data_IF_397694250352
#
_entry.id   IF_397694250352
#
_cell.length_a   1.000
_cell.length_b   1.000
_cell.length_c   1.000
_cell.angle_alpha   90.00
_cell.angle_beta   90.00
_cell.angle_gamma   90.00
#
_symmetry.space_group_name_H-M   'P 1'
#
loop_
_entity.id
_entity.type
_entity.pdbx_description
1 polymer ?
#
# COMPACT_ATOMS: atom_id res chain seq x y z
N UNK A 1 15.66 25.68 12.89
CA UNK A 1 14.96 26.12 13.74
C UNK A 1 13.48 25.76 13.59
N UNK A 2 12.65 25.15 13.84
CA UNK A 2 11.12 24.85 13.43
C UNK A 2 10.36 25.81 14.06
N UNK A 3 9.94 27.20 13.78
CA UNK A 3 9.32 28.17 14.24
C UNK A 3 7.72 27.94 14.34
N UNK A 4 6.98 27.17 15.39
CA UNK A 4 5.68 27.33 15.40
C UNK A 4 5.06 28.54 15.92
N UNK A 5 5.04 29.48 14.79
CA UNK A 5 3.64 30.86 15.18
C UNK A 5 2.06 30.54 15.15
N UNK A 6 1.25 31.30 16.52
CA UNK A 6 0.32 30.73 16.24
C UNK A 6 -0.36 31.98 15.35
N UNK A 7 -1.09 31.40 14.69
CA UNK A 7 -1.43 32.55 13.32
C UNK A 7 -3.52 32.92 13.54
N UNK A 8 -4.02 34.10 13.61
CA UNK A 8 -5.29 34.56 13.49
C UNK A 8 -6.20 33.78 12.76
N UNK A 9 -6.18 32.66 12.23
CA UNK A 9 -6.82 32.14 10.91
C UNK A 9 -6.81 30.74 10.64
N UNK A 10 -7.60 29.79 10.73
CA UNK A 10 -7.55 28.53 10.65
C UNK A 10 -6.68 27.63 10.28
N UNK A 11 -5.54 27.81 10.16
CA UNK A 11 -4.05 27.40 10.38
C UNK A 11 -3.78 27.51 12.11
N UNK A 12 -3.36 26.85 12.78
CA UNK A 12 -3.09 27.28 14.36
C UNK A 12 -1.56 27.23 14.41
N UNK A 13 -1.02 26.51 13.27
CA UNK A 13 0.27 26.41 12.92
C UNK A 13 1.05 26.50 11.69
N UNK A 14 2.24 27.72 11.42
CA UNK A 14 2.55 28.06 10.12
C UNK A 14 3.92 27.53 10.35
N UNK A 15 4.00 26.89 9.24
CA UNK A 15 6.02 26.21 9.37
C UNK A 15 6.69 27.46 8.61
N UNK A 16 7.68 27.84 8.93
CA UNK A 16 8.30 29.16 8.41
C UNK A 16 9.25 27.90 7.48
N UNK A 17 9.75 28.46 6.27
CA UNK A 17 10.93 27.65 5.36
C UNK A 17 12.31 28.67 5.67
N UNK A 18 13.17 28.42 5.49
CA UNK A 18 14.22 29.15 5.40
C UNK A 18 14.68 30.69 4.79
N UNK A 19 13.22 31.57 3.67
CA UNK A 19 13.45 32.30 3.12
C UNK A 19 12.17 33.53 4.33
N UNK A 20 11.79 33.07 5.03
CA UNK A 20 10.79 33.73 6.49
C UNK A 20 9.76 33.73 5.87
N UNK A 21 9.08 33.19 4.82
CA UNK A 21 7.69 32.76 4.20
C UNK A 21 7.37 31.23 4.74
N UNK A 22 5.97 30.94 4.49
CA UNK A 22 5.47 29.64 4.63
C UNK A 22 5.10 29.01 3.36
N UNK A 23 6.10 29.15 2.50
CA UNK A 23 6.53 28.99 0.98
C UNK A 23 4.78 28.70 0.30
N UNK A 24 3.34 29.21 0.64
CA UNK A 24 2.58 28.86 0.35
C UNK A 24 1.64 27.82 0.69
N UNK A 25 2.27 27.68 1.91
CA UNK A 25 1.62 26.41 2.90
C UNK A 25 -0.13 26.83 3.34
N UNK A 26 -1.27 25.64 2.83
CA UNK A 26 -2.47 25.95 3.41
C UNK A 26 -2.67 25.11 4.28
N UNK A 27 -3.50 25.37 5.40
CA UNK A 27 -4.39 24.58 6.23
C UNK A 27 -5.84 25.49 6.56
N UNK A 28 -6.76 24.47 6.25
CA UNK A 28 -8.04 24.77 6.74
C UNK A 28 -8.93 24.63 7.60
N UNK A 29 -8.27 22.73 8.15
CA UNK A 29 -9.28 22.78 9.23
C UNK A 29 -8.75 22.55 10.07
N UNK A 30 -9.73 22.67 11.30
CA UNK A 30 -9.55 22.69 12.99
C UNK A 30 -8.17 21.31 13.07
N UNK A 31 -6.84 22.42 13.79
CA UNK A 31 -6.22 21.51 13.99
C UNK A 31 -5.41 20.92 13.24
N UNK A 32 -5.28 21.54 12.24
CA UNK A 32 -4.53 20.68 10.87
C UNK A 32 -2.88 21.70 10.58
N UNK A 33 -1.79 20.74 10.00
CA UNK A 33 -0.52 21.22 10.06
C UNK A 33 -0.61 21.47 8.56
N UNK A 34 0.20 22.25 7.85
CA UNK A 34 0.87 22.03 6.58
C UNK A 34 2.78 23.21 7.10
N UNK A 35 3.11 22.05 6.17
CA UNK A 35 4.77 22.70 6.70
C UNK A 35 5.40 22.29 5.20
N UNK A 36 6.13 23.05 4.60
CA UNK A 36 6.76 22.89 3.24
C UNK A 36 6.10 23.83 1.88
N UNK A 37 6.98 24.18 1.03
CA UNK A 37 6.24 25.31 0.10
C UNK A 37 5.49 24.24 -0.09
N UNK A 38 4.29 25.00 -0.69
CA UNK A 38 2.90 25.06 -0.95
C UNK A 38 2.52 23.39 -0.99
N UNK A 39 3.08 23.09 0.96
CA UNK A 39 2.15 21.74 1.61
C UNK A 39 0.47 22.50 1.17
N UNK A 40 -0.42 21.21 1.85
CA UNK A 40 -1.94 21.41 1.53
C UNK A 40 -1.97 20.61 2.71
N UNK A 41 -2.88 21.48 3.83
CA UNK A 41 -3.27 20.58 5.11
C UNK A 41 -4.93 20.82 4.72
N UNK A 42 -5.62 20.34 3.70
CA UNK A 42 -7.39 21.45 3.60
C UNK A 42 -8.41 19.95 3.38
N UNK A 43 -8.89 19.41 4.75
CA UNK A 43 -9.86 18.00 4.53
C UNK A 43 -10.73 18.91 4.07
N UNK A 44 -12.25 17.91 3.85
CA UNK A 44 -13.03 18.46 2.54
C UNK A 44 -14.07 19.11 3.52
N UNK A 45 -14.25 19.30 4.78
CA UNK A 45 -15.20 19.67 5.65
C UNK A 45 -14.37 20.61 6.54
N UNK A 46 -13.74 22.07 6.42
CA UNK A 46 -12.91 22.60 7.27
C UNK A 46 -14.07 23.43 8.96
N UNK A 47 -15.23 23.03 8.17
CA UNK A 47 -16.18 23.74 9.20
C UNK A 47 -16.28 23.22 10.27
N UNK A 48 -16.29 21.62 10.14
CA UNK A 48 -16.70 20.76 11.53
C UNK A 48 -16.03 20.41 12.37
N UNK A 49 -16.31 20.79 13.00
CA UNK A 49 -15.90 20.74 14.60
C UNK A 49 -15.37 18.99 14.55
N UNK A 50 -15.91 17.91 13.93
CA UNK A 50 -15.50 16.97 13.71
C UNK A 50 -14.83 16.23 12.98
N UNK A 51 -14.18 16.79 11.96
CA UNK A 51 -13.34 16.64 10.58
C UNK A 51 -12.47 17.74 10.67
N UNK A 52 -11.21 17.13 11.00
CA UNK A 52 -10.04 17.91 10.63
C UNK A 52 -8.59 17.12 11.13
N UNK A 53 -7.70 17.82 11.60
CA UNK A 53 -6.11 16.95 12.01
C UNK A 53 -5.24 16.32 11.27
N UNK A 54 -5.68 17.16 9.87
CA UNK A 54 -5.11 16.78 8.69
C UNK A 54 -3.41 17.16 8.61
N UNK A 55 -2.62 16.57 8.54
CA UNK A 55 -1.13 16.95 8.54
C UNK A 55 -0.32 16.75 7.15
N UNK A 56 0.06 18.19 6.41
CA UNK A 56 1.01 17.81 5.30
C UNK A 56 2.72 18.27 5.53
N UNK A 57 3.75 17.59 5.23
CA UNK A 57 4.76 17.67 5.54
C UNK A 57 5.56 17.49 4.18
N UNK A 58 6.08 18.38 3.66
CA UNK A 58 7.33 18.77 2.86
C UNK A 58 6.53 19.14 1.32
N UNK A 59 7.27 19.57 0.56
CA UNK A 59 7.30 20.49 -0.80
C UNK A 59 5.63 19.66 -1.62
N UNK A 60 4.71 20.38 -1.48
CA UNK A 60 3.54 19.76 -2.41
C UNK A 60 3.27 18.80 -1.53
N UNK A 61 3.45 18.54 -0.34
CA UNK A 61 2.70 17.44 0.21
C UNK A 61 1.31 17.92 0.62
N UNK A 62 0.05 16.50 0.17
CA UNK A 62 -0.73 17.30 0.29
C UNK A 62 -2.16 16.04 1.43
N UNK A 63 -2.36 16.55 2.22
CA UNK A 63 -3.22 15.79 3.02
C UNK A 63 -4.68 16.41 3.14
N UNK A 64 -5.54 15.77 1.99
CA UNK A 64 -7.16 16.19 2.00
C UNK A 64 -8.21 15.74 2.60
N UNK A 65 -8.06 14.85 3.15
CA UNK A 65 -8.66 13.35 3.75
C UNK A 65 -8.67 14.19 5.03
N UNK A 66 -10.03 13.48 6.23
CA UNK A 66 -9.91 14.21 7.27
C UNK A 66 -9.32 13.35 8.33
N UNK A 67 -8.19 13.61 9.14
CA UNK A 67 -7.62 13.20 9.82
C UNK A 67 -6.00 11.80 9.04
N UNK A 68 -5.75 12.95 8.23
CA UNK A 68 -5.12 12.04 7.25
C UNK A 68 -4.01 12.89 7.40
N UNK A 69 -2.51 11.93 6.79
CA UNK A 69 -1.25 12.47 7.09
C UNK A 69 -0.52 12.11 6.10
N UNK A 70 0.04 13.46 5.63
CA UNK A 70 1.05 12.86 4.14
C UNK A 70 2.56 13.23 4.72
N UNK A 71 3.76 13.29 4.43
CA UNK A 71 5.00 13.46 4.73
C UNK A 71 5.63 12.76 3.38
N UNK A 72 6.04 13.81 3.07
CA UNK A 72 7.53 13.76 1.67
C UNK A 72 6.86 14.83 0.34
N UNK A 73 8.01 14.76 -0.07
CA UNK A 73 7.46 16.12 -1.42
C UNK A 73 6.67 14.91 -2.24
N UNK A 74 5.85 15.49 -3.03
CA UNK A 74 4.42 15.08 -3.23
C UNK A 74 3.69 14.01 -2.76
N UNK A 75 3.86 13.69 -1.68
CA UNK A 75 3.24 12.89 -0.93
C UNK A 75 1.72 13.07 -0.57
N UNK A 76 0.98 12.10 -0.83
CA UNK A 76 -0.76 12.71 -1.03
C UNK A 76 -1.70 11.49 -0.16
N UNK A 77 -2.07 12.34 1.05
CA UNK A 77 -3.51 10.97 1.89
C UNK A 77 -4.41 12.07 1.59
N UNK A 78 -5.37 11.31 0.45
CA UNK A 78 -6.74 11.67 0.15
C UNK A 78 -7.81 11.18 0.68
N UNK A 79 -7.65 10.14 1.57
CA UNK A 79 -8.33 9.06 1.94
C UNK A 79 -8.69 9.66 3.30
N UNK A 80 -9.72 9.50 3.89
CA UNK A 80 -10.47 9.60 5.20
C UNK A 80 -9.33 8.64 6.48
N UNK A 81 -9.06 9.16 7.24
CA UNK A 81 -7.92 8.15 8.26
C UNK A 81 -6.74 7.61 7.12
N UNK A 82 -6.25 8.33 5.58
CA UNK A 82 -5.33 7.89 5.44
C UNK A 82 -4.21 8.21 5.62
N UNK A 83 -2.73 7.31 5.19
CA UNK A 83 -1.66 8.05 5.77
C UNK A 83 -0.50 7.56 4.75
N UNK A 84 0.03 8.46 4.27
CA UNK A 84 1.10 8.77 3.03
C UNK A 84 2.30 8.66 3.40
N UNK A 85 3.71 8.61 3.73
CA UNK A 85 5.25 8.93 3.98
C UNK A 85 5.90 7.89 3.08
N UNK A 86 6.44 9.64 2.01
CA UNK A 86 7.71 8.94 1.26
C UNK A 86 7.04 10.05 0.09
N UNK A 87 8.29 10.20 -0.60
CA UNK A 87 8.28 10.67 -1.64
C UNK A 87 7.66 10.59 -3.11
N UNK A 88 6.31 10.99 -3.42
CA UNK A 88 5.14 10.75 -3.91
C UNK A 88 4.70 9.68 -3.66
N UNK A 89 4.58 9.10 -2.28
CA UNK A 89 3.69 8.27 -1.73
C UNK A 89 2.08 8.68 -1.63
N UNK A 90 1.16 7.64 -1.95
CA UNK A 90 0.13 8.00 -2.52
C UNK A 90 -1.17 7.47 -1.88
N UNK A 91 -1.92 7.57 -0.82
CA UNK A 91 -2.83 6.69 -0.16
C UNK A 91 -4.14 7.53 -0.59
N UNK A 92 -4.91 6.98 -0.97
CA UNK A 92 -6.23 7.79 -1.42
C UNK A 92 -7.46 7.01 -1.01
N UNK A 93 -7.14 5.77 -0.66
CA UNK A 93 -8.73 4.60 -0.20
C UNK A 93 -8.29 4.87 1.56
N UNK A 94 -9.82 4.98 1.85
CA UNK A 94 -10.41 5.19 3.29
C UNK A 94 -9.80 4.63 4.32
N UNK A 95 -8.75 4.69 4.94
CA UNK A 95 -8.01 4.35 5.97
C UNK A 95 -6.51 3.57 4.84
N UNK A 96 -6.48 3.85 4.28
CA UNK A 96 -5.48 3.58 3.30
C UNK A 96 -4.10 4.29 4.01
N UNK A 97 -2.93 3.09 4.02
CA UNK A 97 -1.19 3.16 4.53
C UNK A 97 -0.56 3.39 3.28
N UNK A 98 0.62 4.47 2.70
CA UNK A 98 1.41 3.71 2.05
C UNK A 98 2.39 4.22 2.50
N UNK A 99 3.73 3.76 2.45
CA UNK A 99 5.00 3.74 3.33
C UNK A 99 5.80 3.68 2.25
N UNK A 100 7.11 4.27 1.94
CA UNK A 100 7.68 4.26 1.01
C UNK A 100 7.90 5.43 -0.45
N UNK A 101 8.80 5.76 -0.80
CA UNK A 101 8.39 6.41 -2.05
C UNK A 101 7.94 5.55 -3.65
N UNK A 102 6.59 6.27 -4.08
CA UNK A 102 6.03 6.24 -5.20
C UNK A 102 5.13 4.70 -4.34
N UNK A 103 4.83 4.73 -3.36
CA UNK A 103 4.02 3.19 -3.07
C UNK A 103 2.50 3.80 -3.06
N UNK A 104 1.62 2.64 -3.28
CA UNK A 104 0.42 3.37 -3.95
C UNK A 104 -0.52 2.14 -3.38
N UNK A 105 -1.44 3.16 -2.16
CA UNK A 105 -2.80 2.30 -1.36
C UNK A 105 -3.84 2.87 -2.02
N UNK A 106 -4.48 2.53 -2.99
CA UNK A 106 -5.84 3.24 -3.26
C UNK A 106 -6.60 3.00 -2.77
N UNK A 107 -7.09 1.60 -2.44
CA UNK A 107 -8.38 0.96 -2.23
C UNK A 107 -8.73 1.34 -0.49
N UNK A 108 -10.20 1.13 -0.20
CA UNK A 108 -10.19 0.97 1.51
C UNK A 108 -9.32 0.24 2.26
N UNK A 109 -8.85 0.73 3.35
CA UNK A 109 -8.12 -0.13 4.29
C UNK A 109 -7.12 -0.67 3.80
N UNK A 110 -6.27 -0.20 2.19
CA UNK A 110 -5.61 -1.01 1.97
C UNK A 110 -4.24 -0.77 1.99
N UNK A 111 -3.33 -1.63 2.56
CA UNK A 111 -2.01 -1.34 3.17
C UNK A 111 -0.63 -1.32 1.73
N UNK A 112 0.32 -0.03 1.78
CA UNK A 112 1.07 -0.55 0.50
C UNK A 112 2.84 -0.07 1.06
N UNK A 113 3.65 -0.90 1.42
CA UNK A 113 4.74 -0.80 2.02
C UNK A 113 5.75 -1.20 1.19
N UNK A 114 6.88 -0.09 0.46
CA UNK A 114 7.94 -0.48 -0.11
C UNK A 114 7.82 0.65 -1.29
N UNK A 115 9.11 0.85 -1.85
CA UNK A 115 9.54 1.50 -3.11
C UNK A 115 8.54 0.68 -4.23
N UNK A 116 7.57 1.50 -4.84
CA UNK A 116 6.57 1.31 -5.17
C UNK A 116 5.94 0.27 -5.47
N UNK A 117 5.72 -0.22 -3.90
CA UNK A 117 4.70 -0.86 -3.42
C UNK A 117 3.02 -0.55 -3.70
N UNK A 118 2.48 -1.66 -4.14
CA UNK A 118 0.71 -1.47 -4.78
C UNK A 118 -0.12 -2.08 -4.40
N UNK A 119 -1.26 -1.48 -3.42
CA UNK A 119 -2.32 -2.15 -2.87
C UNK A 119 -3.77 -1.57 -3.42
N UNK A 120 -4.34 -1.81 -4.45
CA UNK A 120 -4.93 -1.89 -4.89
C UNK A 120 -6.49 -2.38 -4.53
N UNK A 121 -6.59 -3.36 -4.46
CA UNK A 121 -7.54 -4.21 -3.82
C UNK A 121 -8.33 -3.56 -2.29
N UNK A 122 -9.67 -3.92 -2.29
CA UNK A 122 -9.79 -3.56 -0.44
C UNK A 122 -9.38 -4.28 0.34
N UNK A 123 -9.10 -3.76 1.55
CA UNK A 123 -8.30 -4.92 2.63
C UNK A 123 -7.25 -5.50 2.33
N UNK A 124 -6.73 -5.05 1.35
CA UNK A 124 -5.06 -5.59 0.54
C UNK A 124 -3.91 -5.34 1.10
N UNK A 125 -2.64 -6.10 1.08
CA UNK A 125 -1.85 -5.84 1.92
C UNK A 125 -0.51 -6.06 0.86
N UNK A 126 0.07 -5.03 0.54
CA UNK A 126 1.13 -5.16 -0.52
C UNK A 126 2.28 -4.73 0.51
N UNK A 127 3.35 -5.22 0.70
CA UNK A 127 5.06 -5.23 1.52
C UNK A 127 5.94 -5.89 0.81
N UNK A 128 6.65 -4.98 -0.32
CA UNK A 128 7.97 -5.37 -0.53
C UNK A 128 8.33 -4.15 -1.99
N UNK A 129 9.28 -3.85 -2.12
CA UNK A 129 9.52 -3.42 -3.70
C UNK A 129 8.98 -3.76 -4.19
N UNK A 130 7.92 -3.23 -5.25
CA UNK A 130 7.23 -3.44 -6.34
C UNK A 130 6.25 -4.82 -5.99
N UNK A 131 6.13 -4.79 -5.00
CA UNK A 131 4.33 -5.73 -4.11
C UNK A 131 3.26 -5.46 -5.13
N UNK A 132 2.39 -6.42 -5.34
CA UNK A 132 1.27 -5.76 -5.80
C UNK A 132 -0.13 -7.02 -5.30
N UNK A 133 -0.62 -6.25 -4.21
CA UNK A 133 -1.82 -6.60 -4.09
C UNK A 133 -3.14 -6.34 -4.74
N UNK A 134 -3.52 -6.95 -5.60
CA UNK A 134 -4.76 -5.75 -6.51
C UNK A 134 -6.35 -6.26 -6.06
N UNK A 135 -6.29 -7.05 -5.45
CA UNK A 135 -7.96 -7.82 -5.50
C UNK A 135 -8.20 -8.11 -3.85
N UNK A 136 -9.12 -7.60 -3.47
CA UNK A 136 -10.38 -7.72 -2.20
C UNK A 136 -9.43 -9.00 -1.46
N UNK A 137 -9.14 -8.50 -0.38
CA UNK A 137 -8.37 -9.31 0.92
C UNK A 137 -6.71 -9.73 0.35
N UNK A 138 -6.57 -9.43 -0.80
CA UNK A 138 -5.18 -9.53 -1.32
C UNK A 138 -3.89 -9.66 -0.52
N UNK A 139 -3.16 -10.65 -0.13
CA UNK A 139 -1.68 -10.15 0.42
C UNK A 139 -0.70 -10.43 0.13
N UNK A 140 0.25 -9.09 -0.63
CA UNK A 140 1.29 -9.63 -1.54
C UNK A 140 2.20 -8.94 -0.41
N UNK A 141 3.28 -10.06 -0.18
CA UNK A 141 4.86 -10.10 0.64
C UNK A 141 5.83 -10.71 0.09
N UNK A 142 7.40 -9.80 0.06
CA UNK A 142 7.99 -9.76 -0.62
C UNK A 142 8.28 -8.93 -2.17
N UNK A 143 9.59 -8.76 -2.16
CA UNK A 143 9.76 -8.34 -3.53
C UNK A 143 8.70 -8.35 -4.92
N UNK A 144 8.59 -7.74 -5.63
CA UNK A 144 7.59 -8.26 -7.06
C UNK A 144 6.87 -9.32 -6.65
N UNK A 145 6.20 -9.44 -5.59
CA UNK A 145 5.38 -10.15 -5.05
C UNK A 145 4.07 -9.87 -6.08
N UNK A 146 2.94 -11.03 -6.13
CA UNK A 146 1.79 -10.52 -7.13
C UNK A 146 0.61 -11.33 -6.59
N UNK A 147 0.02 -10.74 -5.59
CA UNK A 147 -1.57 -11.46 -5.40
C UNK A 147 -2.54 -11.17 -5.84
N UNK A 148 -3.23 -11.34 -6.87
CA UNK A 148 -4.05 -11.46 -7.60
C UNK A 148 -5.64 -11.42 -7.40
N UNK A 149 -5.80 -12.63 -6.75
CA UNK A 149 -7.06 -13.13 -7.25
C UNK A 149 -7.51 -12.70 -5.65
N UNK A 150 -8.63 -12.87 -5.23
CA UNK A 150 -9.64 -12.77 -3.96
C UNK A 150 -8.90 -13.44 -2.86
N UNK A 151 -8.70 -12.36 -2.06
CA UNK A 151 -7.80 -13.49 -1.04
C UNK A 151 -6.36 -14.05 -1.30
N UNK A 152 -6.41 -13.88 -1.89
CA UNK A 152 -4.69 -14.02 -2.24
C UNK A 152 -3.30 -14.17 -1.73
N UNK A 153 -2.18 -15.36 -1.51
CA UNK A 153 -1.66 -14.42 -0.35
C UNK A 153 0.07 -15.08 -1.25
N UNK A 154 0.47 -14.66 -1.34
CA UNK A 154 1.88 -14.08 -2.18
C UNK A 154 3.10 -13.89 -1.81
N UNK A 155 4.16 -14.63 -1.18
CA UNK A 155 5.08 -13.93 0.07
C UNK A 155 6.34 -14.24 -0.33
N UNK A 156 6.82 -14.89 -1.61
CA UNK A 156 8.24 -14.86 -1.99
C UNK A 156 8.23 -13.64 -2.63
N UNK A 157 9.74 -13.40 -3.03
CA UNK A 157 10.20 -12.80 -4.40
C UNK A 157 9.74 -13.25 -5.93
N UNK A 158 9.11 -12.33 -6.50
CA UNK A 158 9.09 -12.68 -7.83
C UNK A 158 7.56 -13.69 -7.34
N UNK A 159 6.97 -14.26 -6.22
CA UNK A 159 6.07 -15.10 -6.43
C UNK A 159 4.44 -14.61 -6.73
N UNK A 160 3.85 -15.62 -7.56
CA UNK A 160 2.70 -14.66 -7.85
C UNK A 160 1.10 -15.47 -7.40
N UNK A 161 0.32 -15.29 -6.74
CA UNK A 161 -0.85 -16.01 -6.89
C UNK A 161 -2.08 -14.99 -7.41
N UNK A 162 -2.76 -16.28 -8.25
CA UNK A 162 -3.55 -15.83 -9.03
C UNK A 162 -4.92 -15.73 -8.57
N UNK A 163 -5.08 -17.27 -8.85
CA UNK A 163 -6.40 -18.01 -8.80
C UNK A 163 -7.06 -17.78 -10.74
N UNK A 164 -7.81 -18.52 -10.85
CA UNK A 164 -8.05 -19.13 -12.46
C UNK A 164 -9.22 -17.49 -13.14
N UNK A 165 -9.76 -17.99 -12.00
CA UNK A 165 -11.02 -16.87 -12.31
C UNK A 165 -10.59 -15.19 -11.25
N UNK A 166 -9.62 -15.69 -10.15
CA UNK A 166 -9.64 -14.48 -9.72
C UNK A 166 -10.31 -14.26 -8.26
N UNK A 167 -11.27 -15.28 -8.93
CA UNK A 167 -12.58 -15.00 -7.56
C UNK A 167 -11.93 -16.10 -6.37
N UNK A 168 -11.13 -17.12 -6.97
CA UNK A 168 -10.63 -18.31 -5.93
C UNK A 168 -9.14 -17.74 -4.75
N UNK A 169 -9.01 -17.71 -3.95
CA UNK A 169 -7.92 -17.69 -3.26
C UNK A 169 -6.63 -18.90 -3.49
N UNK A 170 -5.45 -17.96 -4.18
CA UNK A 170 -4.20 -18.89 -4.63
C UNK A 170 -3.43 -18.50 -3.02
N UNK A 171 -2.20 -19.18 -3.00
CA UNK A 171 -1.23 -19.04 -1.89
C UNK A 171 0.22 -19.38 -2.86
N UNK A 172 0.90 -19.20 -3.06
CA UNK A 172 2.09 -19.20 -3.41
C UNK A 172 3.59 -17.95 -2.64
N UNK A 173 4.08 -18.98 -1.92
CA UNK A 173 4.85 -18.56 -0.72
C UNK A 173 6.60 -18.77 -1.30
N UNK A 174 6.89 -18.98 -2.03
CA UNK A 174 8.07 -19.57 -2.66
C UNK A 174 9.00 -18.65 -3.60
N UNK A 175 9.74 -18.76 -3.40
CA UNK A 175 11.05 -18.01 -4.41
C UNK A 175 10.09 -17.61 -6.00
N UNK A 176 9.96 -17.21 -6.83
CA UNK A 176 9.73 -17.27 -8.04
C UNK A 176 8.16 -18.14 -8.21
N UNK A 177 7.72 -18.62 -7.04
CA UNK A 177 6.32 -19.85 -7.13
C UNK A 177 5.04 -19.44 -7.61
N UNK A 178 4.49 -19.96 -8.57
CA UNK A 178 3.29 -19.86 -9.32
C UNK A 178 1.79 -20.41 -8.58
N UNK A 179 1.29 -19.96 -7.79
CA UNK A 179 0.02 -20.50 -7.60
C UNK A 179 -1.20 -19.98 -8.75
N UNK A 180 -1.53 -20.44 -10.03
CA UNK A 180 -2.76 -20.03 -11.38
C UNK A 180 -3.90 -20.57 -10.77
N UNK A 181 -4.31 -21.77 -10.79
CA UNK A 181 -5.33 -22.28 -10.36
C UNK A 181 -6.46 -21.55 -9.12
N UNK A 182 -7.75 -21.80 -9.20
CA UNK A 182 -8.47 -21.00 -7.59
C UNK A 182 -7.83 -22.24 -6.77
N UNK A 183 -8.06 -22.14 -5.78
CA UNK A 183 -7.47 -22.53 -4.25
C UNK A 183 -6.23 -23.07 -4.23
N UNK A 184 -5.48 -22.98 -4.99
CA UNK A 184 -3.75 -23.84 -5.49
C UNK A 184 -3.47 -23.44 -4.59
N UNK A 185 -2.23 -23.75 -4.30
CA UNK A 185 -1.35 -24.00 -3.47
C UNK A 185 0.01 -24.20 -3.92
N UNK A 186 1.62 -23.54 -3.80
CA UNK A 186 2.24 -23.39 -4.65
C UNK A 186 3.30 -22.96 -3.75
N UNK A 187 4.19 -24.34 -2.67
CA UNK A 187 5.48 -23.68 -1.57
C UNK A 187 6.68 -24.11 -2.50
N UNK A 188 7.37 -23.50 -2.73
CA UNK A 188 8.79 -23.96 -2.79
C UNK A 188 9.49 -23.02 -3.99
N UNK A 189 11.00 -23.11 -4.02
CA UNK A 189 11.69 -22.16 -5.08
C UNK A 189 10.93 -22.92 -6.57
N UNK A 190 10.63 -21.75 -7.88
CA UNK A 190 9.89 -22.07 -8.30
C UNK A 190 9.18 -22.97 -8.88
N UNK A 191 8.37 -23.68 -7.68
CA UNK A 191 6.90 -24.24 -7.52
C UNK A 191 5.96 -23.53 -8.53
N UNK A 192 4.88 -24.76 -9.62
CA UNK A 192 4.11 -24.53 -10.04
C UNK A 192 2.46 -25.13 -9.66
N UNK A 193 1.73 -24.16 -9.49
CA UNK A 193 0.48 -25.34 -9.48
C UNK A 193 -0.88 -24.80 -10.37
N UNK A 194 -0.84 -24.93 -11.37
CA UNK A 194 -1.29 -24.62 -12.75
C UNK A 194 -3.01 -24.31 -12.33
N UNK A 195 -3.64 -25.51 -11.93
CA UNK A 195 -5.14 -25.83 -11.65
C UNK A 195 -5.97 -25.67 -10.38
N UNK A 196 -7.04 -26.21 -10.16
CA UNK A 196 -7.75 -25.50 -9.08
C UNK A 196 -7.64 -26.72 -8.18
N UNK A 197 -7.36 -26.16 -7.30
CA UNK A 197 -7.36 -27.11 -5.50
C UNK A 197 -6.14 -28.34 -6.06
N UNK A 198 -4.56 -27.59 -6.58
CA UNK A 198 -3.69 -28.20 -6.37
C UNK A 198 -2.77 -27.78 -5.87
N UNK A 199 -2.08 -28.70 -4.93
CA UNK A 199 -0.77 -28.28 -4.39
C UNK A 199 0.82 -28.61 -4.82
N UNK A 200 1.64 -27.96 -5.03
CA UNK A 200 2.60 -28.24 -5.54
C UNK A 200 3.99 -27.34 -4.18
N UNK A 201 4.32 -28.81 -3.83
CA UNK A 201 5.43 -28.36 -2.46
C UNK A 201 6.64 -29.16 -2.96
N UNK A 202 7.90 -28.02 -2.83
CA UNK A 202 9.29 -28.56 -3.62
C UNK A 202 9.87 -27.29 -4.16
N UNK A 203 11.25 -27.56 -4.79
CA UNK A 203 10.92 -26.44 -5.43
C UNK A 203 11.12 -27.36 -6.79
N UNK A 204 10.83 -26.83 -7.99
CA UNK A 204 10.31 -27.01 -9.35
C UNK A 204 9.52 -28.19 -9.12
N UNK A 205 8.62 -28.33 -8.06
CA UNK A 205 7.24 -28.65 -8.24
C UNK A 205 6.49 -28.12 -9.01
N UNK A 206 5.38 -29.28 -9.87
CA UNK A 206 4.58 -28.40 -11.20
C UNK A 206 3.29 -29.89 -10.66
N UNK A 207 2.12 -28.97 -10.50
CA UNK A 207 0.95 -29.98 -10.75
C UNK A 207 0.04 -29.17 -11.46
N UNK A 208 -0.33 -29.72 -12.30
CA UNK A 208 -1.38 -29.49 -13.46
C UNK A 208 -2.80 -30.29 -13.03
N UNK A 209 -4.09 -30.21 -14.27
CA UNK A 209 -5.40 -30.83 -13.99
C UNK A 209 -5.84 -30.14 -12.71
N UNK A 210 -6.63 -30.68 -12.38
CA UNK A 210 -7.94 -30.67 -10.85
C UNK A 210 -7.63 -31.27 -9.49
N UNK A 211 -6.99 -30.95 -8.48
CA UNK A 211 -7.45 -31.20 -7.46
C UNK A 211 -6.07 -32.26 -7.22
N UNK A 212 -5.25 -32.05 -7.49
CA UNK A 212 -3.74 -32.76 -7.41
C UNK A 212 -2.72 -31.67 -6.51
N UNK A 213 -2.05 -32.98 -5.65
CA UNK A 213 -0.58 -32.64 -5.32
C UNK A 213 0.47 -33.26 -5.60
N UNK A 214 1.44 -32.64 -5.37
CA UNK A 214 2.67 -33.14 -6.23
C UNK A 214 3.68 -32.25 -4.86
N UNK A 215 4.55 -33.14 -4.60
CA UNK A 215 5.48 -32.89 -3.41
C UNK A 215 6.91 -33.82 -4.34
N UNK A 216 8.08 -32.27 -4.47
CA UNK A 216 9.55 -32.53 -5.21
C UNK A 216 10.21 -32.68 -4.23
N UNK A 217 10.88 -33.39 -3.26
CA UNK A 217 11.80 -33.51 -2.23
C UNK A 217 13.13 -33.62 -3.18
N UNK A 218 13.89 -32.28 -3.17
CA UNK A 218 15.43 -32.93 -3.26
C UNK A 218 15.98 -33.90 -2.47
N UNK A 219 16.29 -34.77 -2.22
CA UNK A 219 17.21 -35.68 -1.18
C UNK A 219 18.49 -35.74 -2.11
N UNK A 220 19.26 -34.13 -1.70
CA UNK A 220 20.14 -34.42 -2.77
C UNK A 220 21.61 -35.69 -2.48
N UNK A 221 21.48 -36.79 -3.59
CA UNK A 221 22.46 -37.79 -3.41
C UNK A 221 23.64 -37.12 -3.65
#
# INVERSE_FOLDING_TARGET
MLLLTTGSGFAQYRCLIDDGTDGGATSSGPNSLACGSQASANPPDPASPTFGFATAVGTLAKAEGDISTAVGTFATANGLGSSAFGASSKATGRLSTATGAYAEATSSQSTATGYHAIASGPDATATGQGAQATSLYATATGSASKALGYGSTATGYDSQAKGSTGEGGATATGMSSKALGDYSVSNGYSASAYGDNNTAVGAQAITGGTSINGFQNRANT
#
